data_IF_958433389474
#
_entry.id   IF_958433389474
#
_cell.length_a   1.000
_cell.length_b   1.000
_cell.length_c   1.000
_cell.angle_alpha   90.00
_cell.angle_beta   90.00
_cell.angle_gamma   90.00
#
_symmetry.space_group_name_H-M   'P 1'
#
loop_
_entity.id
_entity.type
_entity.pdbx_description
1 polymer ?
#
# COMPACT_ATOMS: atom_id res chain seq x y z
N UNK A 1 -15.15 -23.42 3.39
CA UNK A 1 -13.37 -23.11 4.59
C UNK A 1 -14.13 -22.43 5.41
N UNK A 2 -14.63 -21.22 5.62
CA UNK A 2 -14.72 -20.28 7.13
C UNK A 2 -15.88 -20.92 8.27
N UNK A 3 -16.62 -22.03 7.85
CA UNK A 3 -17.70 -22.57 8.81
C UNK A 3 -17.15 -23.46 10.10
N UNK A 4 -15.98 -23.59 9.85
CA UNK A 4 -14.93 -24.02 11.16
C UNK A 4 -14.62 -22.28 12.25
N UNK A 5 -14.79 -21.21 12.00
CA UNK A 5 -14.61 -20.07 12.20
C UNK A 5 -13.26 -19.71 11.78
N UNK A 6 -12.65 -18.54 12.51
CA UNK A 6 -11.61 -17.73 12.15
C UNK A 6 -10.27 -18.25 12.62
N UNK A 7 -10.59 -18.48 14.23
CA UNK A 7 -9.63 -19.05 15.20
C UNK A 7 -8.98 -20.44 14.26
N UNK A 8 -9.87 -21.30 14.25
CA UNK A 8 -9.47 -22.77 13.19
C UNK A 8 -8.89 -22.31 12.16
N UNK A 9 -9.20 -21.78 10.94
CA UNK A 9 -8.66 -21.39 10.08
C UNK A 9 -7.38 -20.92 10.03
N UNK A 10 -6.95 -19.95 11.05
CA UNK A 10 -5.54 -19.46 11.20
C UNK A 10 -4.92 -20.99 11.36
N UNK A 11 -5.34 -21.20 12.93
CA UNK A 11 -3.99 -22.33 13.49
C UNK A 11 -4.00 -23.52 12.25
N UNK A 12 -4.99 -24.20 11.16
CA UNK A 12 -4.70 -25.29 10.10
C UNK A 12 -3.46 -24.18 9.40
N UNK A 13 -3.94 -23.22 9.27
CA UNK A 13 -3.03 -22.72 8.11
C UNK A 13 -1.58 -21.89 8.63
N UNK A 14 -1.35 -21.62 10.02
CA UNK A 14 -0.20 -22.13 10.69
C UNK A 14 0.74 -23.28 10.29
N UNK A 15 -0.01 -24.02 10.40
CA UNK A 15 -0.18 -25.86 10.94
C UNK A 15 1.22 -26.45 9.44
N UNK A 16 0.20 -25.85 8.24
CA UNK A 16 0.82 -25.97 7.16
C UNK A 16 1.54 -25.14 6.59
N UNK A 17 2.41 -24.59 7.70
CA UNK A 17 3.88 -23.78 6.93
C UNK A 17 4.85 -24.00 8.11
N UNK A 18 5.57 -24.94 7.23
CA UNK A 18 7.04 -25.22 7.85
C UNK A 18 8.02 -24.40 8.15
N UNK A 19 8.17 -23.37 7.84
CA UNK A 19 8.87 -22.17 8.53
C UNK A 19 8.17 -21.76 9.55
N UNK A 20 6.90 -21.35 9.64
CA UNK A 20 6.52 -20.69 10.41
C UNK A 20 5.78 -21.34 11.71
N UNK A 21 5.50 -22.74 11.30
CA UNK A 21 5.14 -23.58 12.58
C UNK A 21 5.55 -23.43 14.02
N UNK A 22 7.32 -23.87 13.81
CA UNK A 22 8.30 -23.88 14.81
C UNK A 22 8.49 -22.26 15.84
N UNK A 23 8.19 -21.39 14.84
CA UNK A 23 8.14 -19.86 15.83
C UNK A 23 7.23 -19.40 16.26
N UNK A 24 6.18 -20.23 16.27
CA UNK A 24 4.70 -20.04 17.45
C UNK A 24 4.14 -21.02 17.93
N UNK A 25 4.91 -22.53 18.47
CA UNK A 25 4.45 -22.89 18.70
C UNK A 25 4.65 -23.51 20.58
N UNK A 26 4.89 -22.22 21.28
CA UNK A 26 5.04 -22.02 22.57
C UNK A 26 4.03 -20.58 22.37
N UNK A 27 4.09 -20.18 21.58
CA UNK A 27 3.18 -18.60 21.50
C UNK A 27 1.79 -18.97 22.18
N UNK A 28 1.26 -18.08 23.33
CA UNK A 28 -0.62 -17.75 23.60
C UNK A 28 -0.81 -16.85 22.69
N UNK A 29 -2.08 -17.12 22.23
CA UNK A 29 -3.03 -16.23 21.34
C UNK A 29 -3.32 -15.22 22.40
N UNK A 30 -3.00 -13.63 22.08
CA UNK A 30 -3.74 -12.57 23.18
C UNK A 30 -5.20 -12.24 22.96
N UNK A 31 -5.48 -12.06 21.64
CA UNK A 31 -6.89 -11.79 21.34
C UNK A 31 -7.80 -12.76 20.41
N UNK A 32 -9.38 -13.08 20.63
CA UNK A 32 -9.75 -13.38 19.47
C UNK A 32 -9.29 -12.72 18.11
N UNK A 33 -9.29 -14.23 16.95
CA UNK A 33 -9.20 -13.73 15.45
C UNK A 33 -10.09 -13.18 14.77
N UNK A 34 -9.48 -11.82 14.33
CA UNK A 34 -10.50 -11.21 13.41
C UNK A 34 -10.20 -11.28 12.38
N UNK A 35 -11.21 -10.88 11.47
CA UNK A 35 -11.23 -11.26 9.78
C UNK A 35 -11.73 -9.75 9.07
N UNK A 36 -10.98 -9.17 8.31
CA UNK A 36 -11.74 -8.03 8.00
C UNK A 36 -11.20 -8.10 6.29
N UNK A 37 -12.22 -7.35 5.37
CA UNK A 37 -12.19 -6.99 3.76
C UNK A 37 -13.74 -7.04 3.67
N UNK A 38 -13.50 -7.29 2.19
CA UNK A 38 -12.46 -6.58 0.81
C UNK A 38 -12.15 -5.36 1.30
N UNK A 39 -10.46 -5.17 0.93
CA UNK A 39 -9.46 -3.96 1.10
C UNK A 39 -9.86 -3.41 -0.23
N UNK A 40 -10.81 -3.56 -1.33
CA UNK A 40 -11.00 -3.25 -2.47
C UNK A 40 -11.66 -1.57 -2.60
N UNK A 41 -11.18 -0.68 -1.71
CA UNK A 41 -12.00 0.68 -1.77
C UNK A 41 -11.14 1.77 -2.38
N UNK A 42 -11.65 2.81 -3.42
CA UNK A 42 -11.15 3.83 -4.13
C UNK A 42 -12.53 4.66 -4.22
N UNK A 43 -12.06 6.31 -4.01
CA UNK A 43 -13.09 7.13 -4.02
C UNK A 43 -12.17 7.44 -5.78
N UNK A 44 -13.22 7.74 -6.57
CA UNK A 44 -12.48 8.51 -7.93
C UNK A 44 -12.43 9.93 -7.68
N UNK A 45 -12.83 10.77 -6.57
CA UNK A 45 -12.61 12.23 -6.20
C UNK A 45 -11.80 12.06 -4.58
N UNK A 46 -11.41 12.77 -4.52
CA UNK A 46 -10.91 12.46 -3.18
C UNK A 46 -11.71 14.07 -2.30
N UNK A 47 -12.78 14.39 -3.06
CA UNK A 47 -13.60 15.45 -2.57
C UNK A 47 -14.82 15.56 -3.00
N UNK A 48 -15.56 16.27 -2.77
CA UNK A 48 -16.88 16.77 -3.02
C UNK A 48 -17.29 18.67 -2.29
N UNK A 49 -18.10 19.08 -2.89
CA UNK A 49 -18.44 20.40 -2.41
C UNK A 49 -18.49 20.08 -0.56
N UNK A 50 -18.09 20.93 0.22
CA UNK A 50 -18.40 20.77 1.84
C UNK A 50 -17.74 19.53 2.23
N UNK A 51 -16.62 18.56 1.37
CA UNK A 51 -16.03 17.60 2.01
C UNK A 51 -14.61 17.17 0.86
N UNK A 52 -14.07 17.16 1.80
CA UNK A 52 -12.36 16.57 1.46
C UNK A 52 -11.94 15.06 2.22
N UNK A 53 -11.84 14.31 1.22
CA UNK A 53 -11.16 13.00 1.88
C UNK A 53 -9.89 12.73 1.93
N UNK A 54 -8.79 12.32 2.83
CA UNK A 54 -7.67 11.85 3.91
C UNK A 54 -7.43 10.36 3.68
N UNK A 55 -6.34 9.88 4.09
CA UNK A 55 -6.32 8.34 4.58
C UNK A 55 -7.20 7.48 3.63
N UNK A 56 -7.85 6.37 4.48
CA UNK A 56 -8.45 5.18 4.09
C UNK A 56 -9.88 5.78 3.59
N UNK A 57 -10.15 6.60 3.62
CA UNK A 57 -11.29 7.32 3.29
C UNK A 57 -11.25 8.08 1.88
N UNK A 58 -10.01 8.25 1.59
CA UNK A 58 -9.78 8.79 0.05
C UNK A 58 -9.57 7.66 -1.26
N UNK A 59 -8.26 6.80 -0.24
CA UNK A 59 -8.01 5.81 -1.32
C UNK A 59 -7.59 4.54 0.31
N UNK A 60 -7.86 3.12 0.10
CA UNK A 60 -7.69 2.18 1.22
C UNK A 60 -6.23 1.44 -0.05
N UNK A 61 -4.95 2.00 0.96
CA UNK A 61 -3.90 1.10 0.94
C UNK A 61 -3.79 -0.62 1.20
N UNK A 62 -2.64 -1.27 0.42
CA UNK A 62 -2.24 -2.44 0.67
C UNK A 62 -1.68 -2.82 1.55
N UNK A 63 -2.28 -3.40 3.16
CA UNK A 63 -1.19 -3.69 4.11
C UNK A 63 -0.12 -4.75 4.34
N UNK A 64 0.53 -4.68 3.04
CA UNK A 64 2.04 -5.12 2.78
C UNK A 64 3.20 -4.33 2.21
N UNK A 65 2.45 -2.75 2.19
CA UNK A 65 3.59 -1.72 2.38
C UNK A 65 3.45 -1.20 3.83
N UNK A 66 2.58 -1.62 4.76
CA UNK A 66 2.17 -0.61 5.62
C UNK A 66 2.28 0.89 5.49
N UNK A 67 1.69 1.47 4.51
CA UNK A 67 1.64 2.89 4.50
C UNK A 67 0.85 3.34 4.89
N UNK A 68 -0.19 2.81 5.58
CA UNK A 68 -1.95 3.44 5.70
C UNK A 68 -1.68 4.43 6.73
N UNK A 69 -0.74 4.59 7.63
CA UNK A 69 -0.50 5.53 8.88
C UNK A 69 -0.12 6.83 7.92
N UNK A 70 1.04 6.61 7.00
CA UNK A 70 1.79 7.56 6.52
C UNK A 70 0.59 8.04 5.51
N UNK A 71 -0.22 7.77 4.88
CA UNK A 71 -1.09 7.79 3.84
C UNK A 71 -2.14 8.90 4.30
N UNK A 72 -2.39 8.59 5.78
CA UNK A 72 -3.35 9.13 6.14
C UNK A 72 -3.00 10.67 6.97
N UNK A 73 -1.55 10.73 7.47
CA UNK A 73 -0.70 11.49 8.63
C UNK A 73 -0.60 12.95 7.35
N UNK A 74 0.22 12.13 6.44
CA UNK A 74 0.36 13.01 4.52
C UNK A 74 -0.43 13.44 4.53
N UNK A 75 -1.69 12.90 3.89
CA UNK A 75 -2.71 13.22 3.35
C UNK A 75 -3.62 14.62 4.28
N UNK A 76 -3.79 14.16 5.37
CA UNK A 76 -4.36 15.27 6.28
C UNK A 76 -3.02 16.67 6.33
N UNK A 77 -1.52 16.37 6.44
CA UNK A 77 -0.99 17.68 6.07
C UNK A 77 -1.09 17.94 4.76
N UNK A 78 -1.29 17.54 3.72
CA UNK A 78 -1.17 18.02 2.12
C UNK A 78 -2.54 18.58 1.90
N UNK A 79 -3.69 18.06 2.42
CA UNK A 79 -4.84 18.78 2.49
C UNK A 79 -4.79 20.68 3.14
N UNK A 80 -4.34 20.54 3.93
CA UNK A 80 -4.54 21.91 4.95
C UNK A 80 -4.01 22.80 4.49
N UNK A 81 -3.03 23.14 3.35
CA UNK A 81 -3.37 24.59 2.98
C UNK A 81 -4.30 24.87 1.76
N UNK A 82 -4.86 23.29 1.02
CA UNK A 82 -6.07 23.64 -0.10
C UNK A 82 -7.33 23.99 0.63
N UNK A 83 -7.73 23.14 1.92
CA UNK A 83 -8.68 23.42 2.85
C UNK A 83 -9.05 25.37 3.22
N UNK A 84 -7.71 25.46 3.52
CA UNK A 84 -7.86 26.75 4.27
C UNK A 84 -8.01 27.95 2.81
N UNK A 85 -7.27 27.29 1.69
CA UNK A 85 -7.61 28.21 0.00
C UNK A 85 -9.34 28.46 -0.07
N UNK A 86 -9.84 26.75 0.25
CA UNK A 86 -11.30 26.67 -0.10
C UNK A 86 -12.16 27.13 0.52
N UNK A 87 -11.60 27.23 2.33
CA UNK A 87 -13.06 28.44 3.16
C UNK A 87 -12.12 29.96 2.98
N UNK A 88 -11.47 30.36 2.13
CA UNK A 88 -11.59 31.91 1.84
C UNK A 88 -12.32 31.84 1.05
N UNK A 89 -12.89 30.98 -0.04
CA UNK A 89 -13.70 31.25 -1.35
C UNK A 89 -15.05 32.20 -0.55
N UNK A 90 -15.50 32.91 -1.57
CA UNK A 90 -17.08 33.54 -1.74
C UNK A 90 -17.79 32.68 -2.45
N UNK A 91 -16.91 32.19 -3.28
CA UNK A 91 -17.81 31.04 -4.82
C UNK A 91 -17.28 29.83 -4.60
N UNK A 92 -18.37 29.06 -5.24
CA UNK A 92 -18.20 27.28 -5.28
C UNK A 92 -17.13 26.93 -6.39
N UNK A 93 -17.30 28.26 -7.46
CA UNK A 93 -16.33 27.73 -8.18
C UNK A 93 -14.66 27.97 -7.70
N UNK A 94 -14.84 28.78 -7.10
CA UNK A 94 -13.01 29.30 -5.79
C UNK A 94 -12.71 28.13 -5.35
N UNK A 95 -14.29 27.39 -4.80
CA UNK A 95 -13.79 26.36 -3.56
C UNK A 95 -13.57 24.76 -4.29
N UNK A 96 -13.92 24.81 -5.35
CA UNK A 96 -14.02 23.88 -6.58
C UNK A 96 -12.43 24.05 -7.18
N UNK A 97 -12.09 25.08 -7.14
CA UNK A 97 -10.02 25.41 -7.94
C UNK A 97 -9.33 24.78 -6.69
N UNK A 98 -9.53 25.52 -5.93
CA UNK A 98 -8.89 24.72 -4.82
C UNK A 98 -9.23 23.57 -4.35
N UNK A 99 -9.87 22.93 -4.19
CA UNK A 99 -9.96 21.24 -3.91
C UNK A 99 -9.62 20.41 -5.06
N UNK A 100 -9.76 20.71 -6.03
CA UNK A 100 -8.97 20.39 -7.85
C UNK A 100 -7.60 20.40 -7.39
N UNK A 101 -6.99 21.56 -6.79
CA UNK A 101 -5.66 21.80 -6.39
C UNK A 101 -5.12 20.62 -5.44
N UNK A 102 -5.54 20.08 -4.32
CA UNK A 102 -5.40 19.14 -3.67
C UNK A 102 -5.45 18.26 -4.36
N UNK A 103 -6.62 17.48 -4.96
CA UNK A 103 -6.40 16.36 -6.05
C UNK A 103 -5.55 16.08 -6.91
N UNK A 104 -5.00 17.60 -7.17
CA UNK A 104 -3.63 17.41 -7.82
C UNK A 104 -2.52 16.84 -7.13
N UNK A 105 -2.21 17.65 -6.16
CA UNK A 105 -1.24 17.26 -5.33
C UNK A 105 -1.48 15.90 -4.30
N UNK A 106 -2.58 15.61 -4.18
CA UNK A 106 -2.58 14.19 -4.02
C UNK A 106 -2.08 12.83 -4.52
N UNK A 107 -2.35 13.26 -6.13
CA UNK A 107 -2.13 12.68 -7.35
C UNK A 107 -0.77 12.29 -7.55
N UNK A 108 -0.02 13.59 -7.28
CA UNK A 108 1.59 13.58 -7.16
C UNK A 108 2.35 13.36 -6.80
N UNK A 109 1.71 12.88 -4.95
CA UNK A 109 2.30 12.24 -3.88
C UNK A 109 2.46 10.52 -3.81
N UNK A 110 0.98 10.27 -3.82
CA UNK A 110 0.87 9.19 -4.11
C UNK A 110 1.24 8.58 -5.54
N UNK A 111 1.13 8.85 -6.16
CA UNK A 111 0.65 8.10 -7.81
C UNK A 111 1.57 7.43 -7.68
N UNK A 112 3.29 7.47 -7.64
CA UNK A 112 4.24 6.78 -7.22
C UNK A 112 3.96 5.20 -6.59
N UNK A 113 3.86 5.64 -5.68
CA UNK A 113 2.54 4.13 -4.63
C UNK A 113 1.99 3.53 -4.99
N UNK A 114 1.04 4.12 -5.71
CA UNK A 114 0.07 3.38 -6.66
C UNK A 114 0.82 2.47 -7.57
N UNK A 115 1.92 3.08 -8.21
CA UNK A 115 2.20 2.08 -9.20
C UNK A 115 3.26 1.02 -8.95
N UNK A 116 3.98 1.19 -7.49
CA UNK A 116 4.41 0.11 -6.93
C UNK A 116 3.75 -1.03 -6.29
N UNK A 117 2.42 -0.68 -5.68
CA UNK A 117 1.53 -1.18 -5.41
C UNK A 117 1.12 -2.35 -6.31
N UNK A 118 0.41 -1.33 -7.29
CA UNK A 118 0.18 -2.50 -8.67
C UNK A 118 1.33 -3.57 -9.37
N UNK A 119 2.17 -3.11 -8.91
CA UNK A 119 3.46 -4.26 -9.58
C UNK A 119 3.55 -5.61 -8.72
N UNK A 120 3.65 -5.32 -6.98
CA UNK A 120 3.65 -6.36 -6.47
C UNK A 120 1.91 -7.09 -6.87
N UNK A 121 0.98 -6.44 -6.50
CA UNK A 121 -0.52 -7.13 -6.95
C UNK A 121 -0.59 -7.95 -7.93
N UNK A 122 0.31 -7.47 -8.95
CA UNK A 122 0.64 -8.29 -9.79
C UNK A 122 1.10 -9.51 -9.89
N UNK A 123 2.86 -8.97 -9.32
CA UNK A 123 3.66 -10.01 -8.93
C UNK A 123 2.95 -11.57 -8.16
N UNK A 124 2.29 -11.17 -7.60
CA UNK A 124 1.45 -11.78 -6.12
C UNK A 124 0.44 -12.71 -6.70
N UNK A 125 -0.36 -12.16 -7.95
CA UNK A 125 -0.98 -12.46 -8.70
C UNK A 125 -0.15 -13.65 -10.14
N UNK A 126 0.93 -13.83 -10.13
CA UNK A 126 1.58 -14.49 -10.73
C UNK A 126 2.50 -15.40 -9.97
N UNK A 127 2.54 -16.33 -10.03
CA UNK A 127 3.25 -17.45 -8.36
C UNK A 127 4.89 -17.69 -9.21
N UNK A 128 4.73 -18.06 -10.43
CA UNK A 128 6.54 -17.77 -11.30
C UNK A 128 7.49 -16.48 -10.64
N UNK A 129 6.29 -15.25 -11.32
CA UNK A 129 6.95 -14.04 -11.40
C UNK A 129 7.88 -13.53 -9.79
N UNK A 130 6.62 -14.17 -8.55
CA UNK A 130 7.21 -13.91 -7.58
C UNK A 130 8.39 -14.48 -7.21
N UNK A 131 8.46 -16.15 -7.14
CA UNK A 131 9.67 -16.67 -6.89
C UNK A 131 10.80 -16.38 -7.57
N UNK A 132 11.01 -15.59 -8.80
CA UNK A 132 11.72 -15.31 -9.15
C UNK A 132 12.11 -14.09 -8.75
N UNK A 133 11.56 -12.88 -7.96
CA UNK A 133 11.53 -11.97 -7.97
C UNK A 133 12.36 -12.12 -6.58
N UNK A 134 11.62 -12.98 -5.57
CA UNK A 134 12.57 -13.64 -4.40
C UNK A 134 13.94 -14.26 -4.53
N UNK A 135 13.96 -14.89 -5.65
CA UNK A 135 15.03 -15.60 -6.11
C UNK A 135 16.92 -14.55 -6.26
N UNK A 136 16.11 -13.65 -6.92
CA UNK A 136 16.83 -12.55 -7.92
C UNK A 136 16.97 -11.52 -6.11
N UNK A 137 16.18 -11.33 -5.77
CA UNK A 137 16.17 -10.43 -4.24
C UNK A 137 17.41 -11.28 -2.54
N UNK A 138 17.06 -12.48 -3.11
CA UNK A 138 17.63 -13.31 -2.08
C UNK A 138 19.04 -13.03 -2.59
N UNK A 139 19.68 -12.73 -3.83
CA UNK A 139 21.14 -13.29 -4.10
C UNK A 139 21.79 -11.82 -4.69
N UNK A 140 20.77 -10.76 -4.68
CA UNK A 140 21.57 -9.30 -5.13
C UNK A 140 20.58 -8.33 -3.99
N UNK A 141 21.36 -8.60 -2.65
CA UNK A 141 21.21 -7.50 -1.32
C UNK A 141 20.80 -5.74 -1.70
N UNK A 142 21.58 -5.58 -2.54
CA UNK A 142 21.48 -3.99 -2.81
C UNK A 142 19.79 -3.72 -3.49
N UNK A 143 19.32 -4.72 -4.36
CA UNK A 143 17.68 -4.31 -4.86
C UNK A 143 16.82 -4.76 -3.77
N UNK A 144 17.50 -6.11 -2.77
CA UNK A 144 16.64 -5.74 -1.64
C UNK A 144 16.33 -4.58 -0.65
N UNK A 145 17.16 -3.85 -0.58
CA UNK A 145 17.64 -3.37 0.18
C UNK A 145 17.14 -1.73 -0.30
N UNK A 146 17.15 -1.55 -1.84
CA UNK A 146 16.31 -0.83 -2.47
C UNK A 146 15.05 -0.38 -2.55
N UNK A 147 14.32 -2.08 -2.48
CA UNK A 147 12.77 -2.54 -2.61
C UNK A 147 12.08 -2.33 -1.12
N UNK A 148 12.88 -2.60 0.06
CA UNK A 148 12.63 -2.01 1.23
C UNK A 148 12.72 -0.36 1.54
N UNK A 149 13.56 0.00 1.05
CA UNK A 149 13.79 1.34 1.10
C UNK A 149 12.82 2.19 0.39
N UNK A 150 12.33 2.10 -1.00
CA UNK A 150 10.99 2.14 -1.39
C UNK A 150 9.70 1.93 -0.70
N UNK A 151 9.70 0.76 0.23
CA UNK A 151 8.79 0.30 0.68
C UNK A 151 8.17 0.96 2.06
N UNK A 152 9.44 1.25 2.63
CA UNK A 152 9.51 2.20 3.78
C UNK A 152 9.81 3.57 3.56
N UNK A 153 9.24 3.77 2.53
CA UNK A 153 9.46 5.31 2.05
C UNK A 153 10.75 6.34 2.35
N UNK A 154 11.54 5.90 2.62
CA UNK A 154 12.81 6.35 2.69
C UNK A 154 13.71 6.41 1.31
N UNK A 155 13.26 5.79 -0.19
CA UNK A 155 13.74 5.93 -0.95
C UNK A 155 12.44 6.19 -2.47
N UNK A 156 12.14 7.32 -2.64
CA UNK A 156 11.66 7.57 -3.91
C UNK A 156 11.02 6.18 -4.86
N UNK A 157 9.95 6.26 -4.75
CA UNK A 157 9.43 5.15 -5.68
C UNK A 157 9.78 4.84 -7.08
N UNK A 158 9.97 5.73 -7.70
CA UNK A 158 10.60 5.84 -9.09
C UNK A 158 11.60 5.27 -9.53
N UNK A 159 12.74 4.67 -7.97
CA UNK A 159 13.67 3.73 -8.20
C UNK A 159 13.38 2.18 -8.48
N UNK A 160 12.65 1.62 -8.13
CA UNK A 160 12.23 0.36 -8.29
C UNK A 160 11.14 0.63 -9.61
N UNK A 161 11.10 1.60 -10.27
CA UNK A 161 9.86 1.50 -11.18
C UNK A 161 10.76 1.81 -12.19
N UNK A 162 12.12 2.09 -12.77
CA UNK A 162 13.32 2.21 -13.45
C UNK A 162 13.33 0.63 -13.95
N UNK A 163 13.11 1.23 -16.01
CA UNK A 163 13.10 0.32 -16.26
C UNK A 163 14.58 -1.20 -16.61
N UNK A 164 15.56 -0.44 -15.55
CA UNK A 164 16.92 -1.25 -15.35
C UNK A 164 16.61 -1.91 -14.19
N UNK A 165 15.92 -1.77 -13.23
CA UNK A 165 15.77 -2.52 -11.98
C UNK A 165 14.60 -3.37 -12.52
N UNK A 166 13.09 -2.93 -13.32
CA UNK A 166 12.32 -4.01 -13.61
C UNK A 166 13.16 -5.08 -14.33
N UNK A 167 14.03 -4.71 -15.50
CA UNK A 167 14.74 -5.64 -16.17
C UNK A 167 15.74 -6.72 -15.72
N UNK A 168 16.44 -6.12 -14.74
CA UNK A 168 17.13 -6.82 -13.88
C UNK A 168 15.92 -7.88 -12.99
N UNK A 169 14.95 -7.70 -12.54
CA UNK A 169 13.92 -8.63 -11.78
C UNK A 169 13.40 -9.39 -12.68
N UNK A 170 13.53 -9.22 -14.10
CA UNK A 170 12.52 -10.10 -15.09
C UNK A 170 13.52 -11.32 -15.40
N UNK A 171 14.88 -10.57 -16.19
CA UNK A 171 15.58 -11.16 -16.94
C UNK A 171 17.02 -11.68 -16.65
N UNK A 172 16.99 -11.02 -15.11
CA UNK A 172 18.65 -12.16 -14.74
C UNK A 172 18.07 -13.81 -14.23
N UNK A 173 19.01 -14.43 -14.84
CA UNK A 173 18.85 -15.70 -14.42
C UNK A 173 18.51 -16.21 -13.14
N UNK A 174 17.61 -16.35 -12.69
CA UNK A 174 17.08 -16.99 -11.29
C UNK A 174 18.27 -17.86 -10.39
#
# INVERSE_FOLDING_TARGET
>A
ELSAGTGAFLERWIAARPHLAPRVAGARRATPVQATGPFASRARRPWAPGVALVGDAADFFDPFTGEGIYAALRGGELLAPYLLAALAERSPLGERTALEAYARARRHEFGGKWMVERLIGTAVAFPALLERAASVLARDQSMADLLVGVTGDFVPPREVLRPSYLARLLLLPA
#
